data_IF_461165739535
#
_entry.id   IF_461165739535
#
_cell.length_a   1.000
_cell.length_b   1.000
_cell.length_c   1.000
_cell.angle_alpha   90.00
_cell.angle_beta   90.00
_cell.angle_gamma   90.00
#
_symmetry.space_group_name_H-M   'P 1'
#
loop_
_entity.id
_entity.type
_entity.pdbx_description
1 polymer ?
#
# COMPACT_ATOMS: atom_id res chain seq x y z
N UNK A 1 -17.67 -16.36 -42.64
CA UNK A 1 -17.26 -17.45 -42.42
C UNK A 1 -15.80 -17.32 -41.79
N UNK A 2 -15.38 -17.68 -40.39
CA UNK A 2 -14.50 -16.68 -39.66
C UNK A 2 -13.46 -16.00 -40.08
N UNK A 3 -12.83 -15.03 -39.97
CA UNK A 3 -11.64 -14.41 -39.70
C UNK A 3 -10.91 -14.76 -38.34
N UNK A 4 -9.56 -15.62 -38.48
CA UNK A 4 -9.24 -15.87 -37.35
C UNK A 4 -7.89 -15.26 -36.99
N UNK A 5 -7.49 -14.33 -36.09
CA UNK A 5 -6.95 -13.23 -35.48
C UNK A 5 -6.26 -14.52 -34.84
N UNK A 6 -4.91 -14.51 -35.24
CA UNK A 6 -3.95 -15.36 -34.41
C UNK A 6 -2.82 -14.67 -33.76
N UNK A 7 -2.91 -14.43 -32.78
CA UNK A 7 -2.36 -13.58 -31.88
C UNK A 7 -0.97 -14.32 -31.24
N UNK A 8 0.22 -13.69 -32.46
CA UNK A 8 1.62 -14.52 -32.18
C UNK A 8 1.89 -13.60 -30.43
N UNK A 9 1.56 -15.07 -29.94
CA UNK A 9 2.49 -14.48 -28.67
C UNK A 9 4.11 -15.18 -28.86
N UNK A 10 5.45 -14.17 -29.19
CA UNK A 10 6.73 -14.85 -29.59
C UNK A 10 6.91 -15.44 -27.90
N UNK A 11 7.09 -16.91 -28.55
CA UNK A 11 7.73 -17.25 -27.24
C UNK A 11 9.59 -17.39 -27.19
N UNK A 12 9.20 -16.45 -26.68
CA UNK A 12 11.38 -16.16 -26.07
C UNK A 12 11.36 -17.25 -25.02
N UNK A 13 11.91 -17.66 -25.45
CA UNK A 13 12.61 -19.14 -24.84
C UNK A 13 13.58 -18.40 -24.01
N UNK A 14 13.36 -19.30 -22.46
CA UNK A 14 14.11 -18.97 -21.43
C UNK A 14 15.59 -19.72 -21.65
N UNK A 15 16.32 -18.73 -21.58
CA UNK A 15 18.31 -18.54 -21.47
C UNK A 15 17.78 -19.69 -20.36
N UNK A 16 18.99 -20.60 -20.18
CA UNK A 16 20.30 -20.90 -19.42
C UNK A 16 20.95 -20.12 -18.15
N UNK A 17 20.17 -20.52 -16.89
CA UNK A 17 21.20 -19.68 -15.68
C UNK A 17 22.40 -19.10 -16.07
N UNK A 18 23.00 -19.54 -16.65
CA UNK A 18 24.49 -19.49 -16.79
C UNK A 18 24.58 -18.14 -17.84
N UNK A 19 23.89 -18.43 -18.92
CA UNK A 19 23.44 -17.43 -19.76
C UNK A 19 23.47 -15.99 -18.92
N UNK A 20 22.42 -15.89 -18.26
CA UNK A 20 21.81 -15.04 -17.98
C UNK A 20 23.01 -14.25 -16.22
N UNK A 21 23.78 -15.57 -16.19
CA UNK A 21 25.07 -14.89 -14.96
C UNK A 21 25.90 -13.52 -15.47
N UNK A 22 26.05 -14.07 -17.21
CA UNK A 22 26.72 -12.91 -17.76
C UNK A 22 26.18 -11.38 -17.84
N UNK A 23 25.23 -11.51 -18.01
CA UNK A 23 23.81 -10.53 -18.22
C UNK A 23 23.81 -10.17 -16.60
N UNK A 24 24.60 -9.87 -15.63
CA UNK A 24 24.62 -9.03 -14.52
C UNK A 24 23.25 -7.92 -14.17
N UNK A 25 23.17 -7.32 -15.13
CA UNK A 25 22.37 -5.98 -15.14
C UNK A 25 20.92 -6.59 -15.50
N UNK A 26 20.75 -7.59 -16.14
CA UNK A 26 19.13 -8.12 -15.98
C UNK A 26 18.29 -8.68 -14.74
N UNK A 27 19.52 -9.19 -13.62
CA UNK A 27 19.16 -8.83 -12.22
C UNK A 27 19.24 -7.11 -11.66
N UNK A 28 20.10 -6.70 -12.28
CA UNK A 28 20.14 -5.16 -11.21
C UNK A 28 18.78 -4.13 -11.51
N UNK A 29 18.22 -4.90 -10.75
CA UNK A 29 16.87 -3.66 -10.56
C UNK A 29 16.66 -2.57 -9.59
N UNK A 30 17.93 -2.22 -8.99
CA UNK A 30 18.43 -1.16 -8.25
C UNK A 30 18.31 0.16 -8.85
N UNK A 31 16.93 0.76 -8.93
CA UNK A 31 16.79 2.51 -8.68
C UNK A 31 18.06 2.88 -7.87
N UNK A 32 18.71 3.58 -8.21
CA UNK A 32 19.98 4.57 -7.71
C UNK A 32 19.02 5.62 -6.51
N UNK A 33 19.04 4.95 -5.40
CA UNK A 33 18.34 5.09 -4.40
C UNK A 33 19.06 6.80 -3.86
N UNK A 34 20.43 6.93 -4.22
CA UNK A 34 21.18 7.64 -3.54
C UNK A 34 20.83 8.75 -4.62
N UNK A 35 20.90 8.93 -5.93
CA UNK A 35 20.27 10.25 -6.69
C UNK A 35 19.23 11.05 -5.84
N UNK A 36 17.99 9.83 -5.38
CA UNK A 36 16.68 10.25 -4.43
C UNK A 36 16.75 10.92 -3.29
N UNK A 37 17.71 10.14 -2.65
CA UNK A 37 18.26 10.56 -1.52
C UNK A 37 18.25 11.73 -0.61
N UNK A 38 18.70 12.80 -1.35
CA UNK A 38 18.85 14.26 -0.60
C UNK A 38 17.81 15.03 -0.89
N UNK A 39 17.03 14.61 -2.15
CA UNK A 39 15.67 15.44 -2.11
C UNK A 39 14.80 15.24 -1.30
N UNK A 40 14.29 13.62 -0.99
CA UNK A 40 13.67 13.36 -0.39
C UNK A 40 14.17 14.05 1.30
N UNK A 41 15.30 13.93 1.57
CA UNK A 41 15.89 14.29 2.58
C UNK A 41 15.49 16.04 3.04
N UNK A 42 15.68 17.02 1.87
CA UNK A 42 14.80 17.93 1.81
C UNK A 42 13.94 18.33 2.23
N UNK A 43 12.76 17.76 1.69
CA UNK A 43 11.01 17.08 1.65
C UNK A 43 10.81 17.09 3.37
N UNK A 44 11.76 15.79 3.48
CA UNK A 44 11.12 15.78 4.81
C UNK A 44 11.85 16.77 6.06
N UNK A 45 12.45 17.27 5.68
CA UNK A 45 13.19 18.39 6.64
C UNK A 45 12.48 19.50 6.93
N UNK A 46 11.86 20.32 5.60
CA UNK A 46 11.07 21.29 5.91
C UNK A 46 9.40 20.77 6.32
N UNK A 47 9.20 19.72 5.66
CA UNK A 47 7.92 19.20 6.59
C UNK A 47 8.20 19.46 8.25
N UNK A 48 9.01 18.59 8.15
CA UNK A 48 9.16 18.65 9.88
C UNK A 48 9.58 20.02 10.73
N UNK A 49 9.80 20.98 9.93
CA UNK A 49 10.36 22.35 10.28
C UNK A 49 8.88 23.33 10.18
N UNK A 50 7.96 23.32 8.88
CA UNK A 50 6.88 24.08 8.84
C UNK A 50 5.20 23.46 8.78
N UNK A 51 5.76 21.87 9.04
CA UNK A 51 4.24 21.27 8.94
C UNK A 51 3.51 21.59 7.92
N UNK A 52 1.88 21.99 7.92
CA UNK A 52 1.05 22.23 7.13
C UNK A 52 1.58 23.11 6.04
N UNK A 53 1.97 23.82 6.22
CA UNK A 53 2.14 24.71 5.18
C UNK A 53 3.42 24.57 4.03
N UNK A 54 4.24 23.55 4.66
CA UNK A 54 4.68 23.40 3.74
C UNK A 54 4.59 22.00 2.50
N UNK A 55 3.39 21.21 3.28
CA UNK A 55 2.85 20.16 2.41
C UNK A 55 1.41 21.03 1.40
N UNK A 56 1.23 22.32 2.00
CA UNK A 56 0.29 23.11 1.18
C UNK A 56 1.63 23.51 -0.50
N UNK A 57 2.28 24.37 -0.10
CA UNK A 57 3.85 24.44 -1.29
C UNK A 57 3.66 23.27 -2.28
N UNK A 58 4.15 22.58 -1.08
CA UNK A 58 4.40 20.91 -1.98
C UNK A 58 3.86 20.07 -2.86
N UNK A 59 2.31 20.59 -2.40
CA UNK A 59 0.75 20.03 -2.92
C UNK A 59 0.82 20.62 -4.63
N UNK A 60 0.94 21.95 -4.27
CA UNK A 60 0.52 22.90 -5.16
C UNK A 60 1.89 22.66 -6.33
N UNK A 61 3.31 22.35 -5.51
CA UNK A 61 4.30 22.33 -6.74
C UNK A 61 3.90 21.49 -7.52
N UNK A 62 3.32 20.14 -7.24
CA UNK A 62 3.78 18.88 -7.42
C UNK A 62 2.33 18.50 -7.89
N UNK A 63 1.53 18.84 -7.70
CA UNK A 63 -0.30 18.11 -8.11
C UNK A 63 -0.73 19.58 -8.49
N UNK A 64 -0.08 20.31 -8.50
CA UNK A 64 -1.11 21.99 -9.32
C UNK A 64 -2.18 21.95 -8.55
N UNK A 65 -2.29 21.58 -7.02
CA UNK A 65 -3.46 22.19 -6.65
C UNK A 65 -3.55 22.69 -5.41
N UNK A 66 -4.01 23.98 -5.20
CA UNK A 66 -4.18 24.64 -4.33
C UNK A 66 -4.83 24.37 -3.24
N UNK A 67 -4.66 23.57 -2.19
CA UNK A 67 -5.59 23.37 -1.05
C UNK A 67 -6.14 24.49 0.27
N UNK A 68 -6.88 24.44 0.40
CA UNK A 68 -7.30 24.84 1.86
C UNK A 68 -6.84 24.41 3.08
N UNK A 69 -7.79 23.08 3.01
CA UNK A 69 -7.51 22.16 3.78
C UNK A 69 -7.02 21.16 3.42
N UNK A 70 -6.41 20.45 4.28
CA UNK A 70 -5.69 19.11 4.40
C UNK A 70 -6.44 17.55 4.05
N UNK A 71 -7.17 17.68 5.98
CA UNK A 71 -7.98 16.56 5.99
C UNK A 71 -9.47 16.91 5.32
N UNK A 72 -9.93 15.59 4.37
CA UNK A 72 -10.88 15.71 3.59
C UNK A 72 -12.09 15.82 4.30
N UNK A 73 -13.06 16.87 4.44
CA UNK A 73 -14.48 16.90 4.89
C UNK A 73 -15.27 15.69 5.35
N UNK A 74 -16.33 16.11 6.12
CA UNK A 74 -16.67 14.73 6.53
C UNK A 74 -17.76 14.75 4.96
N UNK A 75 -18.47 16.20 4.81
CA UNK A 75 -19.32 16.70 3.36
C UNK A 75 -18.89 16.43 2.25
N UNK A 76 -17.66 16.25 2.15
CA UNK A 76 -16.85 15.90 0.61
C UNK A 76 -17.14 13.99 0.84
N UNK A 77 -16.91 13.48 1.89
CA UNK A 77 -16.86 11.79 2.05
C UNK A 77 -18.36 11.49 1.92
N UNK A 78 -19.24 12.12 2.25
CA UNK A 78 -20.44 11.74 2.01
C UNK A 78 -21.14 12.04 0.27
N UNK A 79 -20.41 13.36 -0.54
CA UNK A 79 -20.77 13.42 -1.37
C UNK A 79 -19.95 12.63 -2.58
N UNK A 80 -19.10 12.06 -2.43
CA UNK A 80 -17.85 11.33 -2.92
C UNK A 80 -19.08 9.84 -2.97
N UNK A 81 -19.48 9.02 -2.02
CA UNK A 81 -20.07 8.04 -1.39
C UNK A 81 -21.38 8.24 -1.79
N UNK A 82 -21.96 9.57 -1.99
CA UNK A 82 -23.14 9.56 -3.17
C UNK A 82 -23.13 9.30 -4.46
N UNK A 83 -22.45 9.99 -4.59
CA UNK A 83 -21.88 9.66 -6.14
C UNK A 83 -21.48 8.60 -7.05
N UNK A 84 -20.86 7.68 -6.28
CA UNK A 84 -20.36 6.66 -6.27
C UNK A 84 -21.45 6.03 -6.93
N UNK A 85 -20.83 5.09 -7.72
CA UNK A 85 -21.74 3.99 -8.75
C UNK A 85 -22.27 2.84 -8.09
N UNK A 86 -23.59 2.47 -8.08
CA UNK A 86 -23.99 1.39 -6.62
C UNK A 86 -23.27 0.14 -6.87
N UNK A 87 -22.81 -0.51 -8.41
CA UNK A 87 -22.13 -1.32 -8.40
C UNK A 87 -20.93 -1.42 -8.32
N UNK A 88 -19.93 -0.06 -8.44
CA UNK A 88 -18.81 -0.10 -7.90
C UNK A 88 -18.55 -0.10 -6.15
N UNK A 89 -19.96 0.44 -5.71
CA UNK A 89 -19.76 -0.16 -3.73
C UNK A 89 -19.86 -1.33 -3.76
N UNK A 90 -20.70 -1.78 -4.33
CA UNK A 90 -20.91 -3.55 -4.17
C UNK A 90 -19.65 -4.06 -3.75
N UNK A 91 -18.94 -3.62 -5.17
CA UNK A 91 -17.81 -4.20 -6.27
C UNK A 91 -17.24 -4.35 -4.35
N UNK A 92 -16.43 -3.13 -4.05
CA UNK A 92 -15.95 -2.61 -3.09
C UNK A 92 -15.79 -3.08 -1.93
N UNK A 93 -17.16 -3.40 -1.66
CA UNK A 93 -18.04 -4.21 -0.58
C UNK A 93 -17.65 -5.74 -0.53
N UNK A 94 -17.80 -5.97 -1.31
CA UNK A 94 -17.08 -7.78 -1.50
C UNK A 94 -15.64 -7.88 -1.21
N UNK A 95 -14.77 -6.87 -1.89
CA UNK A 95 -13.16 -7.12 -1.66
C UNK A 95 -12.82 -6.97 -0.71
N UNK A 96 -13.55 -5.99 -0.05
CA UNK A 96 -13.18 -5.77 1.74
C UNK A 96 -13.51 -7.03 2.52
N UNK A 97 -14.54 -7.70 2.42
CA UNK A 97 -15.16 -8.66 3.08
C UNK A 97 -14.29 -10.00 2.56
N UNK A 98 -13.75 -9.99 1.40
CA UNK A 98 -13.16 -11.13 1.23
C UNK A 98 -11.32 -11.13 1.98
N UNK A 99 -10.84 -9.62 1.76
CA UNK A 99 -9.65 -9.40 2.43
C UNK A 99 -9.69 -9.64 3.81
N UNK A 100 -10.51 -8.67 4.42
CA UNK A 100 -10.89 -8.96 6.14
C UNK A 100 -10.99 -10.69 6.35
N UNK A 101 -11.62 -11.45 5.28
CA UNK A 101 -11.80 -12.24 6.38
C UNK A 101 -10.49 -13.16 6.22
N UNK A 102 -9.65 -13.55 4.59
CA UNK A 102 -8.36 -13.40 4.45
C UNK A 102 -6.98 -13.05 6.03
N UNK A 103 -7.47 -11.84 6.15
CA UNK A 103 -6.36 -11.18 7.23
C UNK A 103 -7.08 -11.79 8.40
N UNK A 104 -8.45 -11.79 8.97
CA UNK A 104 -8.83 -12.92 10.44
C UNK A 104 -7.80 -14.04 10.32
N UNK A 105 -8.00 -14.89 9.33
CA UNK A 105 -7.45 -16.30 9.49
C UNK A 105 -5.87 -16.16 9.73
N UNK A 106 -5.40 -15.19 9.03
CA UNK A 106 -3.89 -15.28 9.67
C UNK A 106 -3.58 -14.36 11.42
N UNK A 107 -4.67 -14.30 12.21
CA UNK A 107 -4.20 -13.50 13.19
C UNK A 107 -3.80 -14.47 14.14
N UNK A 108 -2.75 -14.85 14.65
CA UNK A 108 -2.17 -15.54 15.92
C UNK A 108 -2.40 -15.53 17.61
N UNK A 109 -3.30 -16.43 17.85
CA UNK A 109 -3.70 -16.54 19.07
C UNK A 109 -2.36 -16.12 20.18
N UNK A 110 -2.79 -15.44 20.89
CA UNK A 110 -1.57 -14.80 21.98
C UNK A 110 -1.33 -16.10 23.15
N UNK A 111 -0.39 -16.78 23.60
CA UNK A 111 -0.27 -17.92 24.60
C UNK A 111 0.33 -17.67 25.26
N UNK A 112 0.36 -18.68 26.61
CA UNK A 112 1.33 -18.68 27.39
C UNK A 112 1.27 -19.96 27.80
N UNK A 113 2.41 -20.68 28.39
CA UNK A 113 2.81 -22.17 29.16
C UNK A 113 4.01 -22.05 30.20
N UNK A 114 3.76 -22.85 30.65
CA UNK A 114 4.75 -23.33 31.87
C UNK A 114 6.20 -23.94 31.53
N UNK A 115 7.51 -23.33 31.40
CA UNK A 115 8.45 -23.78 30.32
C UNK A 115 9.08 -24.72 31.60
N UNK A 116 9.24 -23.92 33.06
CA UNK A 116 9.89 -24.78 34.26
C UNK A 116 8.71 -24.47 35.37
N UNK A 117 9.29 -25.23 36.41
CA UNK A 117 8.79 -24.59 38.37
C UNK A 117 9.06 -22.73 37.88
N UNK A 118 7.93 -22.30 38.11
CA UNK A 118 7.72 -20.53 38.34
C UNK A 118 8.01 -20.06 37.17
N UNK A 119 8.28 -20.84 35.92
CA UNK A 119 8.66 -19.94 34.90
C UNK A 119 7.66 -20.25 33.83
N UNK A 120 7.19 -19.43 33.38
CA UNK A 120 6.21 -19.61 31.85
C UNK A 120 6.87 -18.77 30.88
N UNK A 121 6.59 -18.88 29.49
CA UNK A 121 6.90 -18.63 28.53
C UNK A 121 5.99 -18.29 27.31
N UNK A 122 5.61 -16.97 27.00
CA UNK A 122 4.45 -17.05 25.67
C UNK A 122 5.10 -15.98 24.43
N UNK A 123 3.91 -15.71 23.80
CA UNK A 123 3.63 -14.65 22.68
C UNK A 123 2.62 -13.60 23.02
N UNK A 124 2.45 -12.70 23.17
CA UNK A 124 1.59 -12.09 22.90
C UNK A 124 1.76 -10.78 21.69
N UNK A 125 0.53 -10.74 20.83
CA UNK A 125 0.70 -10.08 19.85
C UNK A 125 -0.31 -8.78 19.84
N UNK A 126 0.28 -7.29 19.47
CA UNK A 126 -0.36 -5.90 20.50
C UNK A 126 -0.46 -5.40 18.69
N UNK A 127 -1.37 -4.86 18.58
CA UNK A 127 -1.50 -3.62 17.32
C UNK A 127 -0.76 -2.64 17.72
N UNK A 128 -0.58 -1.77 16.73
CA UNK A 128 -0.01 -0.37 16.67
C UNK A 128 -1.13 0.27 16.57
N UNK A 129 -1.24 1.64 18.11
CA UNK A 129 -2.10 2.55 18.48
C UNK A 129 -2.45 3.65 17.14
N UNK A 130 -1.19 3.52 16.19
CA UNK A 130 -1.42 4.30 15.39
C UNK A 130 -0.75 3.98 14.24
N UNK A 131 -0.97 3.90 12.71
CA UNK A 131 -1.04 3.32 11.52
C UNK A 131 -1.09 4.78 10.41
N UNK A 132 -0.11 4.91 9.47
CA UNK A 132 -0.82 5.93 8.29
C UNK A 132 -0.56 4.70 6.97
N UNK A 133 -1.15 4.82 5.88
CA UNK A 133 -0.88 4.52 5.06
C UNK A 133 -1.24 5.18 3.77
N UNK A 134 -0.25 5.14 2.93
CA UNK A 134 -0.55 6.03 2.04
C UNK A 134 -0.71 5.63 0.62
N UNK A 135 -2.30 5.90 0.05
CA UNK A 135 -2.63 5.12 -1.18
C UNK A 135 -2.09 6.42 -2.46
N UNK A 136 -1.97 5.83 -3.28
CA UNK A 136 -1.73 6.52 -4.78
C UNK A 136 -2.88 6.61 -5.39
N UNK A 137 -3.28 7.75 -5.75
CA UNK A 137 -4.51 8.48 -6.64
C UNK A 137 -5.36 7.34 -6.88
N UNK A 138 -4.34 6.44 -7.84
CA UNK A 138 -4.92 5.85 -8.69
C UNK A 138 -5.56 4.41 -8.43
N UNK A 139 -5.05 3.78 -7.53
CA UNK A 139 -5.39 2.59 -6.61
C UNK A 139 -5.94 2.60 -5.46
N UNK A 140 -7.20 2.71 -5.72
CA UNK A 140 -8.09 2.32 -4.04
C UNK A 140 -8.29 1.20 -3.67
N UNK A 141 -7.68 -0.29 -4.28
CA UNK A 141 -7.30 -1.44 -3.80
C UNK A 141 -6.35 -1.36 -2.88
N UNK A 142 -5.57 -0.22 -2.50
CA UNK A 142 -4.07 -0.33 -1.88
C UNK A 142 -5.02 0.08 -0.74
N UNK A 143 -5.90 0.69 -0.62
CA UNK A 143 -6.61 1.38 0.49
C UNK A 143 -7.30 -0.07 1.26
N UNK A 144 -7.76 -0.49 0.86
CA UNK A 144 -8.25 -1.73 1.03
C UNK A 144 -7.10 -2.31 1.64
N UNK A 145 -6.47 -3.33 0.85
CA UNK A 145 -5.02 -3.73 1.49
C UNK A 145 -4.18 -2.94 2.61
N UNK A 146 -4.32 -2.03 2.70
CA UNK A 146 -3.34 -1.29 4.09
C UNK A 146 -4.53 -1.37 5.22
N UNK A 147 -5.37 -0.68 4.50
CA UNK A 147 -6.34 -0.35 6.28
C UNK A 147 -7.53 -1.49 6.39
N UNK A 148 -7.86 -2.49 5.83
CA UNK A 148 -8.32 -3.53 6.33
C UNK A 148 -7.60 -4.69 7.34
N UNK A 149 -5.98 -4.69 7.08
CA UNK A 149 -5.41 -5.66 7.83
C UNK A 149 -5.09 -4.65 9.47
N UNK A 150 -4.94 -3.44 9.40
CA UNK A 150 -4.87 -2.53 10.40
C UNK A 150 -6.12 -2.59 11.21
N UNK A 151 -7.16 -2.48 10.84
CA UNK A 151 -8.29 -2.99 11.22
C UNK A 151 -8.93 -4.28 12.18
N UNK A 152 -8.41 -5.27 11.23
CA UNK A 152 -8.31 -6.75 11.77
C UNK A 152 -7.48 -6.81 12.94
N UNK A 153 -5.52 -5.92 12.89
CA UNK A 153 -5.26 -6.15 14.23
C UNK A 153 -5.55 -5.77 15.50
N UNK A 154 -6.39 -4.60 15.54
CA UNK A 154 -6.72 -3.92 16.29
C UNK A 154 -6.79 -2.61 16.83
#
# INVERSE_FOLDING_TARGET
>A
MKASILFLVEHRMIKKLSEIEREREFFDRRHDLNSVMPVVREIITTVKKRGDDALREYTLKFDSVRLDEIEVSEEEKEAAKANADSELKLYIGEAFNRIRNFHHRQKKAAWVERFAEGVYIGELYRPFEVVGAYVPAAYFSTALMCVTPAKVAG
#
